data_IF_117336408173
#
_entry.id   IF_117336408173
#
_cell.length_a   1.000
_cell.length_b   1.000
_cell.length_c   1.000
_cell.angle_alpha   90.00
_cell.angle_beta   90.00
_cell.angle_gamma   90.00
#
_symmetry.space_group_name_H-M   'P 1'
#
loop_
_entity.id
_entity.type
_entity.pdbx_description
1 polymer ?
2 non-polymer ?
3 non-polymer ?
4 water ?
#
# COMPACT_ATOMS: atom_id res chain seq x y z
N UNK A 6 -13.29 -6.56 -8.84
CA UNK A 6 -12.24 -6.36 -7.85
C UNK A 6 -11.33 -7.57 -7.73
N UNK A 7 -10.24 -7.46 -6.99
CA UNK A 7 -9.89 -6.28 -6.17
C UNK A 7 -9.30 -5.13 -6.99
N UNK A 8 -9.78 -3.91 -6.75
CA UNK A 8 -9.25 -2.73 -7.43
C UNK A 8 -8.17 -1.98 -6.64
N UNK A 9 -8.49 -1.65 -5.37
CA UNK A 9 -7.57 -0.94 -4.48
C UNK A 9 -7.27 -1.78 -3.23
N UNK A 10 -5.99 -2.08 -3.01
CA UNK A 10 -5.60 -2.86 -1.87
C UNK A 10 -4.68 -2.06 -0.93
N UNK A 11 -5.14 -1.84 0.30
CA UNK A 11 -4.35 -1.14 1.31
C UNK A 11 -3.60 -2.17 2.16
N UNK A 12 -2.28 -2.17 2.02
CA UNK A 12 -1.38 -3.04 2.78
C UNK A 12 -0.77 -2.25 3.96
N UNK A 13 -0.94 -2.75 5.17
CA UNK A 13 -0.48 -2.02 6.34
C UNK A 13 -0.13 -2.95 7.49
N UNK A 14 0.54 -2.41 8.49
CA UNK A 14 0.78 -3.14 9.72
C UNK A 14 -0.01 -2.51 10.85
N UNK A 15 -0.23 -3.27 11.93
CA UNK A 15 -1.06 -2.75 13.02
C UNK A 15 -0.64 -1.39 13.59
N UNK A 16 0.62 -1.00 13.53
CA UNK A 16 0.99 0.33 14.05
C UNK A 16 0.43 1.50 13.21
N UNK A 17 -0.05 1.22 12.00
CA UNK A 17 -0.62 2.22 11.11
C UNK A 17 -2.13 1.94 10.83
N UNK A 18 -2.71 1.15 11.72
CA UNK A 18 -4.14 0.81 11.74
C UNK A 18 -5.10 1.99 11.47
N UNK A 19 -4.89 3.10 12.15
CA UNK A 19 -5.78 4.25 12.01
C UNK A 19 -5.59 4.95 10.66
N UNK A 20 -4.38 4.98 10.12
CA UNK A 20 -4.17 5.52 8.79
C UNK A 20 -4.96 4.70 7.78
N UNK A 21 -5.06 3.42 8.05
CA UNK A 21 -5.73 2.53 7.15
C UNK A 21 -7.25 2.80 7.24
N UNK A 22 -7.79 3.09 8.41
CA UNK A 22 -9.23 3.18 8.50
C UNK A 22 -9.54 4.55 7.91
N UNK A 23 -8.65 5.52 8.15
CA UNK A 23 -8.80 6.87 7.58
C UNK A 23 -8.97 6.83 6.07
N UNK A 24 -8.09 6.10 5.38
CA UNK A 24 -8.12 6.07 3.90
C UNK A 24 -9.31 5.31 3.36
N UNK A 25 -9.71 4.25 4.06
CA UNK A 25 -10.90 3.51 3.70
C UNK A 25 -12.08 4.48 3.65
N UNK A 26 -12.32 5.21 4.74
CA UNK A 26 -13.48 6.11 4.81
C UNK A 26 -13.36 7.22 3.77
N UNK A 27 -12.15 7.70 3.55
CA UNK A 27 -11.97 8.72 2.55
C UNK A 27 -12.28 8.20 1.13
N UNK A 28 -11.80 6.98 0.84
CA UNK A 28 -11.94 6.41 -0.49
C UNK A 28 -13.39 6.05 -0.79
N UNK A 29 -14.14 5.67 0.22
CA UNK A 29 -15.54 5.36 0.09
C UNK A 29 -16.39 6.62 0.03
N UNK A 30 -15.83 7.73 0.44
CA UNK A 30 -16.52 9.01 0.39
C UNK A 30 -16.41 9.65 -0.97
N UNK A 31 -15.33 9.34 -1.68
CA UNK A 31 -14.94 10.07 -2.88
C UNK A 31 -15.52 9.50 -4.16
N UNK A 32 -16.01 10.38 -5.03
CA UNK A 32 -16.59 9.95 -6.30
C UNK A 32 -15.62 9.17 -7.22
N UNK A 33 -14.32 9.51 -7.24
CA UNK A 33 -13.40 8.86 -8.19
C UNK A 33 -13.18 7.39 -7.92
N UNK A 34 -13.43 6.95 -6.69
CA UNK A 34 -13.03 5.60 -6.29
C UNK A 34 -14.07 4.88 -5.42
N UNK A 35 -15.03 5.62 -4.84
CA UNK A 35 -16.09 5.03 -4.02
C UNK A 35 -16.66 3.76 -4.65
N UNK A 36 -16.85 3.80 -5.96
CA UNK A 36 -17.47 2.72 -6.70
C UNK A 36 -16.57 1.47 -6.83
N UNK A 37 -15.29 1.59 -6.51
CA UNK A 37 -14.36 0.46 -6.70
C UNK A 37 -14.30 -0.51 -5.50
N UNK A 38 -13.80 -1.73 -5.74
CA UNK A 38 -13.61 -2.67 -4.63
C UNK A 38 -12.33 -2.35 -3.88
N UNK A 39 -12.49 -1.93 -2.62
CA UNK A 39 -11.38 -1.49 -1.79
C UNK A 39 -11.22 -2.40 -0.58
N UNK A 40 -10.21 -3.24 -0.64
CA UNK A 40 -9.89 -4.19 0.40
C UNK A 40 -8.62 -3.77 1.17
N UNK A 41 -8.35 -4.44 2.30
CA UNK A 41 -7.19 -4.17 3.13
C UNK A 41 -6.53 -5.47 3.57
N UNK A 42 -5.21 -5.49 3.69
CA UNK A 42 -4.54 -6.66 4.26
C UNK A 42 -3.57 -6.25 5.36
N UNK A 43 -3.80 -6.74 6.57
CA UNK A 43 -2.91 -6.38 7.65
C UNK A 43 -1.75 -7.39 7.73
N UNK A 44 -0.52 -6.87 7.74
CA UNK A 44 0.68 -7.71 7.80
C UNK A 44 1.21 -7.88 9.20
N UNK A 45 1.19 -9.13 9.66
CA UNK A 45 1.92 -9.58 10.84
C UNK A 45 1.37 -9.08 12.14
N UNK A 46 1.91 -9.57 13.25
CA UNK A 46 2.87 -10.67 13.31
C UNK A 46 2.15 -11.96 13.65
N UNK A 47 0.82 -11.89 13.65
CA UNK A 47 -0.01 -13.01 14.04
C UNK A 47 -0.12 -14.05 12.92
N UNK A 48 0.22 -13.66 11.70
CA UNK A 48 -0.08 -14.53 10.58
C UNK A 48 0.83 -14.37 9.36
N UNK A 49 0.78 -15.37 8.49
CA UNK A 49 1.11 -15.23 7.07
C UNK A 49 -0.25 -15.15 6.36
N UNK A 50 -0.29 -15.24 5.04
CA UNK A 50 -1.57 -15.05 4.34
C UNK A 50 -2.26 -16.40 3.97
N UNK A 51 -3.59 -16.38 4.01
CA UNK A 51 -4.40 -17.53 3.61
C UNK A 51 -4.41 -17.65 2.09
N UNK A 52 -4.90 -18.79 1.58
CA UNK A 52 -5.02 -18.99 0.15
C UNK A 52 -5.71 -17.80 -0.52
N UNK A 53 -6.91 -17.46 -0.03
CA UNK A 53 -7.69 -16.37 -0.59
C UNK A 53 -7.00 -15.02 -0.47
N UNK A 54 -6.02 -14.92 0.44
CA UNK A 54 -5.32 -13.66 0.70
C UNK A 54 -4.22 -13.36 -0.32
N UNK A 55 -3.15 -14.16 -0.31
CA UNK A 55 -2.01 -13.96 -1.19
C UNK A 55 -2.46 -13.88 -2.67
N UNK A 56 -3.65 -14.42 -2.92
CA UNK A 56 -4.37 -14.18 -4.17
C UNK A 56 -4.50 -12.68 -4.39
N UNK A 57 -5.20 -12.02 -3.47
CA UNK A 57 -5.50 -10.58 -3.52
C UNK A 57 -4.25 -9.74 -3.80
N UNK A 58 -3.13 -10.08 -3.15
CA UNK A 58 -1.88 -9.35 -3.31
C UNK A 58 -1.48 -9.29 -4.77
N UNK A 59 -1.61 -10.42 -5.45
CA UNK A 59 -1.19 -10.52 -6.83
C UNK A 59 -2.25 -10.04 -7.81
N UNK A 60 -3.51 -10.03 -7.38
CA UNK A 60 -4.64 -9.84 -8.28
C UNK A 60 -5.12 -8.40 -8.35
N UNK A 61 -4.85 -7.62 -7.31
CA UNK A 61 -5.41 -6.27 -7.22
C UNK A 61 -4.87 -5.38 -8.34
N UNK A 62 -5.62 -4.33 -8.67
CA UNK A 62 -5.24 -3.43 -9.74
C UNK A 62 -4.23 -2.39 -9.22
N UNK A 63 -4.43 -1.96 -7.98
CA UNK A 63 -3.60 -0.92 -7.38
C UNK A 63 -3.26 -1.25 -5.92
N UNK A 64 -2.03 -0.96 -5.50
CA UNK A 64 -1.65 -1.23 -4.12
C UNK A 64 -1.29 0.06 -3.46
N UNK A 65 -1.79 0.25 -2.24
CA UNK A 65 -1.43 1.39 -1.43
C UNK A 65 -0.67 0.81 -0.26
N UNK A 66 0.60 1.20 -0.14
CA UNK A 66 1.49 0.69 0.91
C UNK A 66 1.62 1.69 2.05
N UNK A 67 1.16 1.33 3.25
CA UNK A 67 1.37 2.25 4.37
C UNK A 67 2.76 1.95 4.94
N UNK A 68 3.70 2.83 4.65
CA UNK A 68 5.08 2.62 5.08
C UNK A 68 5.26 3.00 6.53
N UNK A 69 4.98 2.05 7.42
CA UNK A 69 5.29 2.21 8.84
C UNK A 69 6.56 1.43 9.22
N UNK A 70 7.09 1.67 10.42
CA UNK A 70 8.25 0.94 10.95
C UNK A 70 8.01 -0.56 11.01
N UNK A 71 6.83 -0.96 11.49
CA UNK A 71 6.49 -2.37 11.60
C UNK A 71 6.35 -3.01 10.24
N UNK A 72 5.93 -2.23 9.25
CA UNK A 72 5.77 -2.78 7.94
C UNK A 72 7.13 -3.02 7.29
N UNK A 73 8.08 -2.07 7.38
CA UNK A 73 9.33 -2.29 6.68
C UNK A 73 10.08 -3.46 7.33
N UNK A 74 9.86 -3.71 8.62
CA UNK A 74 10.43 -4.92 9.23
C UNK A 74 10.07 -6.20 8.45
N UNK A 75 8.96 -6.18 7.71
CA UNK A 75 8.60 -7.35 6.91
C UNK A 75 9.39 -7.40 5.63
N UNK A 76 9.93 -6.25 5.21
CA UNK A 76 10.85 -6.24 4.08
C UNK A 76 12.13 -7.04 4.37
N UNK A 77 12.39 -7.31 5.66
CA UNK A 77 13.61 -8.02 6.04
C UNK A 77 13.36 -9.53 6.29
N UNK A 78 12.21 -10.04 5.90
CA UNK A 78 11.94 -11.48 5.95
C UNK A 78 12.07 -12.05 4.54
N UNK A 79 13.13 -12.85 4.29
CA UNK A 79 13.42 -13.36 2.95
C UNK A 79 12.42 -14.38 2.45
N UNK A 80 11.66 -15.00 3.34
CA UNK A 80 10.59 -15.89 2.91
C UNK A 80 9.47 -15.07 2.26
N UNK A 81 9.42 -13.79 2.60
CA UNK A 81 8.30 -12.94 2.25
C UNK A 81 8.63 -11.92 1.15
N UNK A 82 9.83 -11.35 1.22
CA UNK A 82 10.22 -10.26 0.32
C UNK A 82 9.93 -10.58 -1.16
N UNK A 83 10.30 -11.78 -1.64
CA UNK A 83 10.02 -12.07 -3.05
C UNK A 83 8.55 -11.96 -3.45
N UNK A 84 7.64 -12.23 -2.53
CA UNK A 84 6.22 -12.05 -2.84
C UNK A 84 5.93 -10.57 -2.95
N UNK A 85 6.49 -9.77 -2.05
CA UNK A 85 6.26 -8.33 -2.09
C UNK A 85 6.82 -7.66 -3.35
N UNK A 86 7.94 -8.13 -3.83
CA UNK A 86 8.45 -7.57 -5.08
C UNK A 86 7.48 -7.82 -6.25
N UNK A 87 6.75 -8.96 -6.23
CA UNK A 87 6.02 -9.43 -7.44
C UNK A 87 4.67 -8.68 -7.26
N UNK A 88 4.21 -8.50 -6.01
CA UNK A 88 2.96 -7.76 -5.69
C UNK A 88 3.02 -6.24 -5.95
N UNK A 89 4.12 -5.62 -5.53
CA UNK A 89 4.26 -4.17 -5.61
C UNK A 89 4.85 -3.80 -6.97
N UNK A 90 4.11 -4.16 -8.01
CA UNK A 90 4.58 -4.07 -9.37
C UNK A 90 3.35 -4.10 -10.28
N UNK A 91 3.39 -3.39 -11.43
CA UNK A 91 4.42 -2.43 -11.88
C UNK A 91 4.38 -1.09 -11.11
N UNK A 92 5.44 -0.26 -11.24
CA UNK A 92 5.54 0.88 -10.33
C UNK A 92 4.42 1.91 -10.48
N UNK A 93 3.82 2.04 -11.66
CA UNK A 93 2.77 3.08 -11.83
C UNK A 93 1.47 2.69 -11.14
N UNK A 94 1.38 1.43 -10.71
CA UNK A 94 0.24 0.94 -9.95
C UNK A 94 0.45 0.98 -8.42
N UNK A 95 1.58 1.52 -7.96
CA UNK A 95 1.90 1.46 -6.53
C UNK A 95 1.96 2.84 -5.89
N UNK A 96 1.30 2.95 -4.74
CA UNK A 96 1.30 4.17 -3.97
C UNK A 96 1.81 3.88 -2.58
N UNK A 97 2.67 4.77 -2.08
CA UNK A 97 3.13 4.57 -0.71
C UNK A 97 2.80 5.78 0.10
N UNK A 98 2.37 5.53 1.34
CA UNK A 98 2.18 6.59 2.29
C UNK A 98 3.23 6.46 3.39
N UNK A 99 3.98 7.52 3.60
CA UNK A 99 5.02 7.53 4.64
C UNK A 99 4.41 7.74 5.99
N UNK A 100 4.40 6.70 6.81
CA UNK A 100 3.86 6.80 8.16
C UNK A 100 4.95 6.69 9.25
N UNK A 101 5.63 7.81 9.49
CA UNK A 101 6.69 7.87 10.50
C UNK A 101 7.96 7.15 10.09
N UNK A 102 8.13 7.00 8.78
CA UNK A 102 9.31 6.44 8.16
C UNK A 102 9.83 7.46 7.13
N UNK A 103 11.06 7.90 7.30
CA UNK A 103 11.69 8.81 6.37
C UNK A 103 11.99 8.02 5.05
N UNK A 104 11.77 8.63 3.88
CA UNK A 104 12.12 7.94 2.62
C UNK A 104 13.65 7.75 2.60
N UNK A 105 14.14 6.78 1.83
CA UNK A 105 15.57 6.46 1.86
C UNK A 105 16.05 5.68 0.63
N UNK A 106 17.34 5.83 0.33
CA UNK A 106 17.99 5.17 -0.79
C UNK A 106 18.11 3.66 -0.56
N UNK A 107 18.16 3.24 0.70
CA UNK A 107 18.19 1.82 1.05
C UNK A 107 17.00 1.02 0.52
N UNK A 108 15.84 1.66 0.37
CA UNK A 108 14.65 0.95 -0.11
C UNK A 108 14.85 0.43 -1.54
N UNK A 109 15.72 1.08 -2.30
CA UNK A 109 16.06 0.63 -3.67
C UNK A 109 16.66 -0.77 -3.69
N UNK A 110 17.24 -1.20 -2.57
CA UNK A 110 17.76 -2.57 -2.44
C UNK A 110 16.65 -3.60 -2.30
N UNK A 111 15.49 -3.18 -1.78
CA UNK A 111 14.37 -4.09 -1.62
C UNK A 111 13.44 -4.02 -2.82
N UNK A 112 13.20 -2.80 -3.31
CA UNK A 112 12.35 -2.64 -4.47
C UNK A 112 13.06 -1.74 -5.47
N UNK A 113 13.45 -2.32 -6.60
CA UNK A 113 14.30 -1.61 -7.56
C UNK A 113 13.60 -0.43 -8.23
N UNK A 114 12.30 -0.53 -8.49
CA UNK A 114 11.53 0.60 -9.05
C UNK A 114 10.92 1.56 -8.01
N UNK A 115 11.45 1.52 -6.78
CA UNK A 115 10.93 2.28 -5.64
C UNK A 115 10.74 3.77 -5.92
N UNK A 116 11.71 4.34 -6.63
CA UNK A 116 11.72 5.75 -6.96
C UNK A 116 10.57 6.10 -7.90
N UNK A 117 9.94 5.11 -8.49
CA UNK A 117 8.89 5.43 -9.44
C UNK A 117 7.51 5.33 -8.90
N UNK A 118 7.39 4.91 -7.64
CA UNK A 118 6.10 4.93 -6.98
C UNK A 118 5.71 6.39 -6.75
N UNK A 119 4.41 6.57 -6.77
CA UNK A 119 3.73 7.68 -6.17
C UNK A 119 3.87 7.68 -4.65
N UNK A 120 4.40 8.80 -4.12
CA UNK A 120 4.63 8.90 -2.68
C UNK A 120 3.72 9.92 -2.00
N UNK A 121 3.18 9.54 -0.85
CA UNK A 121 2.37 10.48 -0.09
C UNK A 121 2.88 10.67 1.33
N UNK A 122 2.54 11.81 1.89
CA UNK A 122 2.87 12.11 3.28
C UNK A 122 1.62 12.30 4.15
N UNK A 123 1.87 12.29 5.45
CA UNK A 123 0.90 12.52 6.52
C UNK A 123 0.31 13.92 6.55
N UNK A 124 0.91 14.85 5.81
CA UNK A 124 0.39 16.22 5.78
C UNK A 124 -0.15 16.63 4.42
N UNK A 125 -0.41 15.65 3.55
CA UNK A 125 -0.95 15.94 2.23
C UNK A 125 -2.43 16.28 2.34
N UNK A 126 -2.93 17.08 1.41
CA UNK A 126 -4.36 17.30 1.34
C UNK A 126 -5.09 16.00 0.91
N UNK A 127 -6.28 15.75 1.47
CA UNK A 127 -7.10 14.59 1.09
C UNK A 127 -7.28 14.46 -0.43
N UNK A 128 -7.39 15.58 -1.14
CA UNK A 128 -7.55 15.55 -2.59
C UNK A 128 -6.30 14.94 -3.22
N UNK A 129 -5.14 15.15 -2.60
CA UNK A 129 -3.92 14.52 -3.08
C UNK A 129 -3.97 12.99 -2.94
N UNK A 130 -4.48 12.51 -1.82
CA UNK A 130 -4.57 11.07 -1.59
C UNK A 130 -5.43 10.38 -2.65
N UNK A 131 -6.61 10.94 -2.91
CA UNK A 131 -7.54 10.36 -3.86
C UNK A 131 -7.04 10.49 -5.30
N UNK A 132 -6.49 11.65 -5.66
CA UNK A 132 -5.90 11.83 -6.99
C UNK A 132 -4.84 10.78 -7.26
N UNK A 133 -4.09 10.39 -6.21
CA UNK A 133 -3.05 9.38 -6.41
C UNK A 133 -3.67 8.00 -6.69
N UNK A 134 -4.63 7.53 -5.90
CA UNK A 134 -5.21 6.23 -6.25
C UNK A 134 -6.10 6.32 -7.51
N UNK A 135 -6.62 7.50 -7.83
CA UNK A 135 -7.32 7.61 -9.08
C UNK A 135 -6.37 7.40 -10.24
N UNK A 136 -5.20 8.04 -10.17
CA UNK A 136 -4.21 7.96 -11.24
C UNK A 136 -3.71 6.51 -11.36
N UNK A 137 -3.54 5.86 -10.22
CA UNK A 137 -3.01 4.50 -10.19
C UNK A 137 -3.95 3.41 -10.75
N UNK A 138 -5.27 3.57 -10.62
CA UNK A 138 -6.18 2.56 -11.18
C UNK A 138 -6.59 2.86 -12.62
N UNK A 139 -6.17 4.00 -13.14
CA UNK A 139 -6.65 4.44 -14.45
C UNK A 139 -5.65 4.14 -15.56
X LIG B 1 -7.84 14.43 16.51
X LIG B 1 -6.77 14.03 17.35
X LIG B 1 -6.40 12.58 17.07
X LIG B 1 -5.04 12.49 16.77
X LIG B 1 -4.54 10.17 16.14
X LIG B 1 -4.66 11.65 15.71
X LIG B 1 -3.62 9.52 15.29
X LIG B 1 -3.43 8.64 13.07
X LIG B 1 -4.09 8.51 14.43
X LIG B 1 -4.36 8.50 12.02
X LIG B 1 -5.45 9.93 10.29
X LIG B 1 -4.16 9.34 10.92
X LIG B 1 -5.38 11.34 10.28
X LIG B 1 -5.86 13.33 8.99
X LIG B 1 -6.40 12.03 9.59
X LIG B 1 -6.21 13.55 7.64
X LIG C 1 -14.74 14.29 -6.78
X LIG C 1 -16.90 13.55 -1.03
X LIG C 1 -11.04 13.79 -1.58
X LIG C 1 -11.70 13.42 -6.17
X LIG C 1 -10.89 14.95 -4.82
X LIG C 1 -13.77 13.59 -0.40
X LIG C 1 -17.01 13.92 -4.28
X LIG C 1 -12.99 14.01 -4.19
X LIG C 1 -14.39 14.03 -4.73
X LIG C 1 -15.58 13.91 -3.83
X LIG C 1 -15.35 13.75 -2.40
X LIG C 1 -13.97 13.72 -1.87
X LIG C 1 -12.80 13.85 -2.72
X LIG C 1 -11.79 14.14 -5.13
X LIG C 1 -13.56 14.64 0.23
X LIG C 1 -13.80 12.46 0.13
#
# INVERSE_FOLDING_TARGET
>A
SNAPRGCDILIVYSPDAEEWCQYLQTLFLSSRQVRSQKILTHRLGPEASFSAEDLSLFLSTRCVVVLLSAELVQHFHKPSLLPLLQRAFHPPHRVVRLLCGVRDSEEFLDFFPDWAHWQELTCDDEPETYVAAVKKAIS
>B hetero
1 1PE OH2 C12 C22 OH3 C13 C23 OH4 C14 C24 OH5 C15 C25 OH6 C16 C26 OH7
>C hetero
1 I3C I3 I2 I1 O8 O9 C10 N13 C1 C6 C5 C4 C3 C2 C7 O11 O12
#
